data_IF_632864516895
#
_entry.id   IF_632864516895
#
_cell.length_a   1.000
_cell.length_b   1.000
_cell.length_c   1.000
_cell.angle_alpha   90.00
_cell.angle_beta   90.00
_cell.angle_gamma   90.00
#
_symmetry.space_group_name_H-M   'P 1'
#
loop_
_entity.id
_entity.type
_entity.pdbx_description
1 polymer ?
#
# COMPACT_ATOMS: atom_id res chain seq x y z
N UNK A 1 -36.41 2.27 -16.65
CA UNK A 1 -35.43 1.38 -15.89
C UNK A 1 -33.93 2.80 -15.35
N UNK A 2 -34.75 3.66 -13.70
CA UNK A 2 -33.99 4.58 -13.72
C UNK A 2 -32.16 3.57 -12.78
N UNK A 3 -31.27 4.44 -13.65
CA UNK A 3 -30.17 4.70 -12.86
C UNK A 3 -29.60 5.53 -12.29
N UNK A 4 -28.36 6.15 -11.95
CA UNK A 4 -27.77 7.07 -11.33
C UNK A 4 -26.05 6.90 -11.48
N UNK A 5 -25.41 8.02 -11.98
CA UNK A 5 -23.94 7.98 -11.92
C UNK A 5 -23.31 8.44 -10.62
N UNK A 6 -21.95 7.97 -10.50
CA UNK A 6 -21.00 8.60 -9.61
C UNK A 6 -21.26 10.15 -9.35
N UNK A 7 -20.70 10.25 -8.28
CA UNK A 7 -20.73 11.86 -7.72
C UNK A 7 -19.75 12.52 -8.94
N UNK A 8 -19.00 12.10 -9.09
CA UNK A 8 -17.66 12.84 -10.51
C UNK A 8 -18.53 13.57 -11.08
N UNK A 9 -19.59 12.13 -12.40
CA UNK A 9 -20.07 12.54 -13.12
C UNK A 9 -21.07 13.78 -12.80
N UNK A 10 -21.85 13.43 -11.83
CA UNK A 10 -23.04 14.34 -11.34
C UNK A 10 -22.29 15.83 -11.13
N UNK A 11 -21.08 15.58 -10.69
CA UNK A 11 -20.04 16.86 -10.22
C UNK A 11 -20.07 17.66 -11.25
N UNK A 12 -19.24 17.03 -12.95
CA UNK A 12 -18.47 17.67 -13.37
C UNK A 12 -18.72 17.33 -15.20
N UNK A 13 -19.87 16.53 -15.29
CA UNK A 13 -20.63 16.75 -16.55
C UNK A 13 -20.77 17.88 -16.81
N UNK A 14 -20.38 18.73 -18.18
CA UNK A 14 -20.86 19.48 -18.97
C UNK A 14 -20.08 20.67 -18.57
N UNK A 15 -18.90 20.33 -17.34
CA UNK A 15 -17.91 21.88 -17.00
C UNK A 15 -16.62 21.40 -17.90
N UNK A 16 -15.93 23.24 -17.87
CA UNK A 16 -14.63 22.77 -18.46
C UNK A 16 -13.29 21.96 -18.89
N UNK A 17 -13.73 21.55 -17.16
CA UNK A 17 -12.33 20.68 -16.36
C UNK A 17 -12.98 19.18 -16.49
N UNK A 18 -14.31 18.64 -16.38
CA UNK A 18 -14.82 17.76 -17.26
C UNK A 18 -13.90 15.93 -17.02
N UNK A 19 -13.52 15.89 -15.35
CA UNK A 19 -13.17 14.99 -15.11
C UNK A 19 -14.65 14.24 -14.10
N UNK A 20 -14.74 12.81 -14.79
CA UNK A 20 -16.12 11.95 -14.28
C UNK A 20 -15.83 10.96 -13.60
N UNK A 21 -14.41 10.10 -13.56
CA UNK A 21 -14.29 9.18 -13.44
C UNK A 21 -13.72 9.40 -11.54
N UNK A 22 -14.04 8.01 -10.77
CA UNK A 22 -13.46 8.16 -9.29
C UNK A 22 -12.83 7.83 -8.44
N UNK A 23 -12.36 6.36 -9.71
CA UNK A 23 -11.28 5.97 -8.92
C UNK A 23 -10.32 5.67 -9.54
N UNK A 24 -8.78 6.06 -8.69
CA UNK A 24 -7.63 5.58 -9.93
C UNK A 24 -6.89 4.87 -9.13
N UNK A 25 -6.05 3.88 -9.67
CA UNK A 25 -5.01 3.14 -9.57
C UNK A 25 -3.74 3.15 -9.78
N UNK A 26 -2.81 3.46 -8.91
CA UNK A 26 -1.42 3.85 -9.12
C UNK A 26 -0.28 3.23 -8.54
N UNK A 27 0.99 3.41 -8.83
CA UNK A 27 2.04 2.66 -8.46
C UNK A 27 3.33 3.76 -8.72
N UNK A 28 3.41 3.52 -7.06
CA UNK A 28 5.30 4.45 -7.30
C UNK A 28 6.30 3.61 -7.80
N UNK A 29 7.05 4.76 -8.43
CA UNK A 29 8.35 3.80 -9.41
C UNK A 29 9.51 3.75 -8.37
N UNK A 30 10.82 2.87 -8.30
CA UNK A 30 11.73 2.49 -7.89
C UNK A 30 12.93 3.52 -7.15
N UNK A 31 12.63 4.37 -7.87
CA UNK A 31 14.25 5.64 -7.39
C UNK A 31 13.15 6.76 -7.11
N UNK A 32 13.90 7.48 -6.38
CA UNK A 32 13.56 8.74 -5.90
C UNK A 32 12.61 10.05 -6.76
N UNK A 33 13.61 9.74 -8.02
CA UNK A 33 12.33 10.77 -9.03
C UNK A 33 11.36 10.49 -9.21
N UNK A 34 11.20 9.15 -9.20
CA UNK A 34 9.24 8.32 -9.76
C UNK A 34 9.19 8.43 -8.29
N UNK A 35 9.27 8.59 -7.37
CA UNK A 35 8.58 9.19 -6.09
C UNK A 35 7.59 10.34 -6.08
N UNK A 36 8.50 11.45 -6.63
CA UNK A 36 8.48 12.64 -6.92
C UNK A 36 6.93 12.95 -7.97
N UNK A 37 7.39 12.20 -9.11
CA UNK A 37 6.72 12.18 -10.14
C UNK A 37 5.20 11.31 -9.55
N UNK A 38 5.03 10.31 -8.82
CA UNK A 38 3.75 9.82 -8.37
C UNK A 38 3.28 10.78 -7.56
N UNK A 39 4.09 12.09 -6.64
CA UNK A 39 3.62 12.69 -6.06
C UNK A 39 2.37 13.74 -6.77
N UNK A 40 3.14 14.42 -8.18
CA UNK A 40 2.43 15.08 -9.08
C UNK A 40 1.53 14.78 -9.18
N UNK A 41 1.39 13.25 -9.83
CA UNK A 41 0.20 12.44 -10.22
C UNK A 41 -1.16 12.66 -9.14
N UNK A 42 -0.54 12.13 -8.09
CA UNK A 42 -1.34 12.19 -6.26
C UNK A 42 -1.75 13.51 -6.44
N UNK A 43 -1.11 14.24 -6.75
CA UNK A 43 -1.79 16.16 -6.54
C UNK A 43 -2.67 16.05 -7.31
N UNK A 44 -2.42 15.99 -8.49
CA UNK A 44 -3.72 16.32 -10.08
C UNK A 44 -5.04 15.10 -9.49
N UNK A 45 -4.83 13.91 -9.13
CA UNK A 45 -5.79 13.62 -9.07
C UNK A 45 -6.60 13.75 -7.59
N UNK A 46 -5.94 14.02 -6.61
CA UNK A 46 -6.82 14.03 -5.35
C UNK A 46 -7.09 15.44 -5.13
N UNK A 47 -6.70 16.63 -6.12
CA UNK A 47 -7.35 18.01 -6.36
C UNK A 47 -8.98 17.99 -7.22
N UNK A 48 -8.93 16.98 -8.22
CA UNK A 48 -9.98 16.50 -8.76
C UNK A 48 -10.76 16.15 -8.05
N UNK A 49 -10.48 15.61 -7.01
CA UNK A 49 -11.36 14.73 -5.76
C UNK A 49 -11.20 13.16 -6.28
N UNK A 50 -10.72 12.79 -6.75
CA UNK A 50 -10.56 11.29 -7.58
C UNK A 50 -9.94 10.39 -5.94
N UNK A 51 -10.60 9.23 -5.67
CA UNK A 51 -10.29 8.10 -4.75
C UNK A 51 -8.59 7.68 -5.30
N UNK A 52 -7.57 7.33 -4.70
CA UNK A 52 -6.58 7.00 -5.16
C UNK A 52 -6.33 5.31 -4.46
N UNK A 53 -6.03 4.61 -5.22
CA UNK A 53 -5.46 3.20 -4.80
C UNK A 53 -4.11 3.72 -5.14
N UNK A 54 -2.88 3.17 -3.67
CA UNK A 54 -1.69 3.37 -4.06
C UNK A 54 -0.67 1.83 -3.90
N UNK A 55 -0.12 1.40 -5.13
CA UNK A 55 0.72 0.14 -4.96
C UNK A 55 2.47 0.55 -4.65
N UNK A 56 2.34 -0.09 -3.81
CA UNK A 56 3.97 0.29 -2.45
C UNK A 56 4.90 -0.59 -2.62
N UNK A 57 4.56 -1.62 -3.13
CA UNK A 57 5.21 -3.43 -2.87
C UNK A 57 6.44 -3.40 -3.54
N UNK A 58 6.76 -2.42 -4.41
CA UNK A 58 8.04 -2.45 -4.76
C UNK A 58 9.23 -1.23 -4.65
N UNK A 59 8.76 -0.41 -3.75
CA UNK A 59 9.03 0.34 -2.42
C UNK A 59 10.33 -0.07 -2.28
N UNK A 60 12.11 0.04 -2.11
CA UNK A 60 12.72 -0.73 -1.75
C UNK A 60 12.50 -0.04 0.11
N UNK A 61 12.87 -1.37 1.43
CA UNK A 61 12.35 -0.82 2.36
C UNK A 61 13.38 -0.16 3.80
N UNK A 62 13.17 0.30 4.64
CA UNK A 62 14.24 0.82 5.40
C UNK A 62 15.74 0.80 5.45
N UNK A 63 16.67 1.51 4.78
CA UNK A 63 17.93 1.20 4.99
C UNK A 63 18.53 0.09 3.52
N UNK A 64 17.75 -0.03 2.62
CA UNK A 64 17.97 -0.74 1.01
C UNK A 64 19.02 0.47 0.48
N UNK A 65 19.45 0.44 -0.34
CA UNK A 65 20.42 1.07 -1.39
C UNK A 65 19.30 1.64 -2.44
N UNK A 66 18.62 2.83 -2.23
CA UNK A 66 17.99 3.49 -3.67
C UNK A 66 18.97 4.64 -4.28
N UNK A 67 19.07 4.72 -5.70
CA UNK A 67 19.38 5.43 -6.34
C UNK A 67 21.41 5.46 -5.77
N UNK A 68 21.88 6.58 -5.09
CA UNK A 68 23.22 6.99 -4.46
C UNK A 68 22.94 7.26 -2.98
N UNK A 69 21.93 6.16 -2.30
CA UNK A 69 22.09 6.53 -0.89
C UNK A 69 20.78 5.60 0.07
N UNK A 70 20.53 5.40 1.11
CA UNK A 70 20.21 4.42 1.74
C UNK A 70 18.62 5.15 1.21
N UNK A 71 17.17 3.93 1.44
CA UNK A 71 15.63 4.33 1.24
C UNK A 71 15.67 4.96 2.65
N UNK A 72 14.62 5.90 3.03
CA UNK A 72 14.03 6.11 4.53
C UNK A 72 12.69 4.96 4.30
N UNK A 73 12.50 4.07 3.51
CA UNK A 73 11.44 2.87 3.44
C UNK A 73 10.24 3.30 3.01
N UNK A 74 9.17 2.20 3.36
CA UNK A 74 8.01 2.54 3.05
C UNK A 74 7.45 4.13 4.11
N UNK A 75 7.62 3.62 5.21
CA UNK A 75 6.86 4.35 6.47
C UNK A 75 6.82 5.65 6.01
N UNK A 76 8.20 6.47 6.03
CA UNK A 76 8.56 7.80 5.68
C UNK A 76 8.33 8.22 4.44
N UNK A 77 8.17 7.34 3.08
CA UNK A 77 7.38 7.89 1.94
C UNK A 77 5.58 7.93 2.42
N UNK A 78 5.00 7.50 2.83
CA UNK A 78 3.32 7.51 3.44
C UNK A 78 3.29 8.69 4.02
N UNK A 79 4.20 9.29 5.27
CA UNK A 79 4.31 9.83 6.28
C UNK A 79 4.04 11.62 5.36
N UNK A 80 5.05 11.24 4.40
CA UNK A 80 4.98 12.66 2.98
C UNK A 80 3.73 12.44 2.51
N UNK A 81 3.55 11.66 1.76
CA UNK A 81 2.50 11.30 0.87
C UNK A 81 0.67 12.03 2.26
N UNK A 82 1.07 11.28 3.51
CA UNK A 82 -0.34 11.33 4.36
C UNK A 82 -0.86 13.10 4.50
N UNK A 83 0.73 13.83 4.62
CA UNK A 83 0.93 15.19 4.76
C UNK A 83 0.44 16.02 3.12
N UNK A 84 0.52 15.52 2.08
CA UNK A 84 -0.38 15.89 0.82
C UNK A 84 -1.53 15.77 0.38
N UNK A 85 -1.91 14.36 0.62
CA UNK A 85 -3.13 14.03 1.14
C UNK A 85 -4.22 15.15 1.95
N UNK A 86 -3.85 15.39 3.07
CA UNK A 86 -4.39 16.06 4.12
C UNK A 86 -4.75 17.19 3.63
N UNK A 87 -3.39 18.42 2.73
CA UNK A 87 -3.47 19.44 2.62
C UNK A 87 -4.80 19.99 1.40
N UNK A 88 -4.44 18.57 0.39
CA UNK A 88 -5.54 18.73 -0.89
C UNK A 88 -6.76 18.66 -0.55
N UNK A 89 -6.83 17.53 0.45
CA UNK A 89 -8.44 17.16 1.19
C UNK A 89 -9.43 18.48 1.51
N UNK A 90 -8.40 19.62 1.98
CA UNK A 90 -9.15 20.74 2.59
C UNK A 90 -9.45 21.88 0.98
N UNK A 91 -9.08 21.74 0.27
CA UNK A 91 -10.05 22.63 -0.45
C UNK A 91 -11.19 21.99 -1.94
N UNK A 92 -11.32 20.81 -1.77
CA UNK A 92 -12.37 20.22 -2.92
C UNK A 92 -13.76 20.10 -2.05
N UNK A 93 -14.47 19.95 -3.18
CA UNK A 93 -16.27 19.73 -3.07
C UNK A 93 -16.14 18.34 -2.52
N UNK A 94 -14.85 17.53 -2.43
CA UNK A 94 -14.93 16.25 -1.78
C UNK A 94 -14.06 16.02 -1.21
N UNK A 95 -13.68 15.33 -0.54
CA UNK A 95 -12.05 15.37 0.24
C UNK A 95 -11.69 14.08 -0.33
N UNK A 96 -9.85 13.96 -0.84
CA UNK A 96 -10.11 13.18 -0.95
C UNK A 96 -9.21 11.95 -0.30
N UNK A 97 -9.37 11.01 -0.87
CA UNK A 97 -9.34 9.47 -0.05
C UNK A 97 -8.05 8.49 -0.79
N UNK A 98 -7.24 8.54 0.01
CA UNK A 98 -5.93 7.59 -0.77
C UNK A 98 -5.61 6.02 0.47
N UNK A 99 -5.95 5.23 -0.47
CA UNK A 99 -5.62 3.61 0.15
C UNK A 99 -4.47 2.99 -0.38
N UNK A 100 -3.60 3.05 0.63
CA UNK A 100 -2.28 2.28 0.51
C UNK A 100 -2.37 0.95 -0.15
N UNK A 101 -2.25 -0.26 -0.99
CA UNK A 101 -1.88 -1.79 -0.75
C UNK A 101 -0.28 -1.83 -0.48
N UNK A 102 -0.24 -2.70 0.42
CA UNK A 102 0.95 -3.76 0.69
C UNK A 102 0.52 -5.50 0.95
N UNK A 103 1.53 -5.74 0.24
CA UNK A 103 1.77 -7.23 0.68
C UNK A 103 2.37 -7.81 1.96
N UNK A 104 2.19 -8.64 2.45
CA UNK A 104 2.41 -8.91 3.96
C UNK A 104 3.70 -9.38 4.06
N UNK A 105 4.45 -9.94 2.90
CA UNK A 105 6.26 -10.55 3.00
C UNK A 105 6.91 -9.19 2.45
N UNK A 106 6.64 -7.45 2.89
CA UNK A 106 7.47 -6.59 2.52
C UNK A 106 7.78 -6.26 3.60
N UNK A 107 9.30 -5.98 3.84
CA UNK A 107 9.74 -5.46 5.25
C UNK A 107 9.56 -5.03 6.29
N UNK A 108 8.80 -4.18 5.64
CA UNK A 108 8.45 -2.16 6.50
C UNK A 108 7.15 -3.11 6.90
N UNK A 109 6.63 -3.96 6.36
CA UNK A 109 4.67 -4.62 6.78
C UNK A 109 4.23 -4.35 8.66
N UNK A 110 5.42 -4.34 9.10
CA UNK A 110 4.64 -4.60 10.45
C UNK A 110 4.61 -2.55 10.82
N UNK A 111 6.34 -1.79 10.45
CA UNK A 111 6.24 -0.76 10.80
C UNK A 111 5.13 0.20 9.94
N UNK A 112 4.34 0.01 8.85
CA UNK A 112 3.41 0.15 8.22
C UNK A 112 2.04 0.03 8.85
N UNK A 113 1.86 -1.00 9.16
CA UNK A 113 0.74 -1.08 10.26
C UNK A 113 0.68 -0.17 11.97
N UNK A 114 1.68 -0.40 12.25
CA UNK A 114 1.62 0.65 13.54
C UNK A 114 1.68 2.03 12.90
N UNK A 115 1.68 2.86 11.35
CA UNK A 115 1.53 4.38 11.56
C UNK A 115 0.17 4.85 11.47
N UNK A 116 -0.83 3.98 11.92
CA UNK A 116 -2.26 4.25 12.10
C UNK A 116 -2.67 3.96 13.28
N UNK A 117 -1.99 3.50 14.32
CA UNK A 117 -2.45 3.28 15.60
C UNK A 117 -2.28 4.19 16.43
N UNK A 118 -2.60 4.37 17.46
CA UNK A 118 -2.75 5.47 18.87
C UNK A 118 -1.38 6.02 19.52
N UNK A 119 -1.11 4.62 19.23
CA UNK A 119 0.35 4.95 20.58
C UNK A 119 1.39 5.28 19.24
N UNK A 120 1.48 5.03 18.22
CA UNK A 120 2.76 5.09 17.20
C UNK A 120 3.15 6.82 17.46
N UNK A 121 4.27 7.14 16.96
CA UNK A 121 5.26 8.37 16.98
C UNK A 121 4.06 9.41 16.56
N UNK A 122 3.58 10.56 16.82
CA UNK A 122 2.60 11.13 16.19
C UNK A 122 3.39 11.76 14.91
N UNK A 123 4.95 12.25 15.33
CA UNK A 123 5.39 12.64 13.83
C UNK A 123 5.33 11.56 12.59
N UNK A 124 5.56 10.39 13.03
CA UNK A 124 5.14 9.42 11.87
C UNK A 124 3.72 9.10 11.36
N UNK A 125 2.52 9.61 12.29
CA UNK A 125 1.30 9.00 12.21
C UNK A 125 0.48 9.44 11.27
N UNK A 126 0.08 8.47 10.54
CA UNK A 126 -0.70 8.50 8.95
C UNK A 126 -2.30 8.72 8.76
N UNK A 127 -2.82 9.70 9.48
CA UNK A 127 -4.31 10.16 9.90
C UNK A 127 -4.89 9.75 8.96
N UNK A 128 -4.56 10.75 7.72
CA UNK A 128 -5.59 10.65 6.24
C UNK A 128 -5.12 9.74 5.20
N UNK A 129 -4.32 8.41 5.65
CA UNK A 129 -4.44 7.36 4.85
C UNK A 129 -5.21 6.31 5.35
N UNK A 130 -5.53 5.54 4.42
CA UNK A 130 -6.04 3.99 4.57
C UNK A 130 -5.01 2.98 4.01
N UNK A 131 -5.01 1.71 4.15
CA UNK A 131 -4.52 1.05 4.49
C UNK A 131 -5.11 -0.54 4.32
N UNK A 132 -4.56 -1.04 2.81
CA UNK A 132 -4.94 -2.30 2.65
C UNK A 132 -4.17 -3.47 2.22
N UNK A 133 -4.15 -4.85 2.38
CA UNK A 133 -3.22 -5.69 2.57
C UNK A 133 -3.87 -6.59 1.32
N UNK A 134 -2.74 -6.60 0.47
CA UNK A 134 -2.61 -7.98 -0.85
C UNK A 134 -2.17 -9.01 -0.67
N UNK A 135 -2.67 -10.26 0.01
CA UNK A 135 -2.93 -11.25 0.49
C UNK A 135 -2.91 -12.25 -0.47
N UNK A 136 -1.22 -13.22 -0.68
CA UNK A 136 -1.44 -14.13 -1.21
C UNK A 136 -1.93 -15.06 -0.43
N UNK A 137 -2.55 -16.62 -1.20
CA UNK A 137 -2.97 -17.45 -0.59
C UNK A 137 -1.66 -18.24 0.78
N UNK A 138 -0.45 -18.24 0.36
CA UNK A 138 0.35 -18.60 0.90
C UNK A 138 0.56 -18.60 2.32
N UNK A 139 0.15 -16.69 2.50
CA UNK A 139 0.49 -16.39 3.56
C UNK A 139 -0.63 -16.57 4.49
N UNK A 140 -1.59 -17.00 4.37
CA UNK A 140 -3.27 -17.54 5.06
C UNK A 140 -2.93 -19.07 5.28
N UNK A 141 -1.51 -20.03 4.23
CA UNK A 141 -1.51 -21.08 4.75
C UNK A 141 -0.76 -20.97 5.49
N UNK A 142 0.37 -20.14 5.54
CA UNK A 142 1.55 -20.47 6.88
C UNK A 142 0.89 -20.13 8.04
N UNK A 143 -0.04 -18.88 8.22
CA UNK A 143 -0.78 -18.73 9.49
C UNK A 143 -1.31 -19.46 10.31
N UNK A 144 -2.33 -20.43 8.97
CA UNK A 144 -2.83 -21.57 9.89
C UNK A 144 -2.51 -22.74 10.18
N UNK A 145 -0.94 -22.63 9.69
CA UNK A 145 0.02 -23.89 10.21
C UNK A 145 0.83 -23.29 11.14
N UNK A 146 0.71 -22.42 11.13
CA UNK A 146 1.85 -21.64 12.57
C UNK A 146 2.77 -21.85 12.48
N UNK A 147 3.06 -21.68 11.15
CA UNK A 147 4.75 -21.64 10.04
C UNK A 147 5.51 -20.39 10.26
N UNK A 148 6.58 -20.56 9.81
CA UNK A 148 7.25 -19.28 9.27
C UNK A 148 7.19 -18.68 8.06
N UNK A 149 7.14 -17.11 8.09
CA UNK A 149 7.00 -15.73 7.62
C UNK A 149 7.99 -15.83 7.36
N UNK A 150 8.93 -14.97 5.91
CA UNK A 150 9.62 -14.44 5.24
C UNK A 150 9.42 -13.22 4.81
N UNK A 151 10.27 -11.95 5.40
CA UNK A 151 9.80 -10.61 4.95
C UNK A 151 11.08 -10.22 3.90
N UNK A 152 10.93 -9.75 3.01
CA UNK A 152 11.56 -9.33 1.72
C UNK A 152 11.60 -8.29 1.42
N UNK A 153 12.83 -7.68 0.97
CA UNK A 153 13.26 -6.25 0.39
C UNK A 153 12.87 -6.25 -0.73
N UNK A 154 12.03 -5.89 -1.23
CA UNK A 154 11.96 -5.58 -3.15
C UNK A 154 13.48 -5.19 -3.92
N UNK A 155 14.18 -4.39 -3.02
CA UNK A 155 15.68 -4.24 -3.62
C UNK A 155 16.56 -5.58 -4.04
N UNK A 156 16.36 -6.95 -3.36
CA UNK A 156 16.91 -7.62 -3.03
C UNK A 156 16.18 -8.65 -4.05
N UNK A 157 14.73 -8.74 -3.92
CA UNK A 157 14.08 -9.54 -4.35
C UNK A 157 13.33 -8.54 -5.28
N UNK A 158 13.18 -9.46 -6.67
CA UNK A 158 12.99 -9.03 -8.05
C UNK A 158 11.70 -9.88 -8.35
N UNK A 159 10.27 -9.21 -8.55
CA UNK A 159 9.44 -9.80 -9.21
C UNK A 159 8.25 -10.33 -8.47
N UNK A 160 7.67 -10.35 -7.15
CA UNK A 160 7.20 -11.36 -6.01
C UNK A 160 6.37 -10.20 -6.15
N UNK A 161 6.10 -8.90 -6.51
CA UNK A 161 4.88 -7.75 -6.50
C UNK A 161 3.68 -7.98 -7.92
N UNK A 162 4.74 -8.79 -8.71
CA UNK A 162 3.80 -9.21 -10.41
C UNK A 162 3.50 -10.58 -10.57
N UNK A 163 3.90 -11.37 -9.65
CA UNK A 163 3.57 -12.61 -9.57
C UNK A 163 2.30 -13.37 -9.00
N UNK A 164 1.69 -14.16 -8.88
CA UNK A 164 0.37 -14.41 -8.18
C UNK A 164 0.08 -16.06 -8.09
N UNK A 165 -0.51 -16.58 -7.44
CA UNK A 165 -0.70 -17.99 -7.11
C UNK A 165 0.58 -19.34 -7.01
N UNK A 166 0.63 -20.25 -7.26
CA UNK A 166 1.42 -20.94 -7.05
C UNK A 166 3.18 -20.58 -8.27
N UNK A 167 2.76 -19.66 -9.07
CA UNK A 167 4.60 -18.57 -9.42
C UNK A 167 4.80 -18.39 -8.77
N UNK A 168 3.74 -17.22 -7.66
CA UNK A 168 4.72 -16.22 -6.51
C UNK A 168 5.05 -17.49 -5.41
N UNK A 169 4.30 -18.54 -5.02
CA UNK A 169 4.91 -19.43 -4.08
C UNK A 169 5.99 -20.31 -4.24
N UNK A 170 6.00 -20.51 -5.79
CA UNK A 170 7.56 -21.20 -6.02
C UNK A 170 8.49 -20.40 -5.84
N UNK A 171 8.55 -19.32 -6.12
CA UNK A 171 9.32 -18.27 -6.31
C UNK A 171 10.00 -17.38 -5.33
N UNK A 172 8.42 -17.22 -4.16
CA UNK A 172 8.67 -16.98 -2.50
C UNK A 172 9.76 -18.02 -2.01
N UNK A 173 9.01 -19.24 -2.05
CA UNK A 173 9.86 -20.58 -1.22
C UNK A 173 11.70 -20.56 -1.47
N UNK A 174 11.97 -20.06 -2.96
CA UNK A 174 13.27 -20.00 -3.99
C UNK A 174 14.06 -19.12 -2.90
N UNK A 175 13.55 -17.82 -2.79
CA UNK A 175 14.05 -16.45 -2.02
C UNK A 175 14.02 -17.19 -0.58
N UNK A 176 12.95 -17.85 0.34
CA UNK A 176 13.54 -18.33 1.19
C UNK A 176 14.69 -19.34 1.66
N UNK A 177 14.63 -20.04 0.55
CA UNK A 177 15.72 -20.96 0.57
C UNK A 177 17.13 -20.62 0.49
N UNK A 178 17.40 -19.34 -0.49
CA UNK A 178 18.78 -18.54 -0.56
C UNK A 178 18.93 -17.32 0.36
N UNK A 179 18.29 -17.55 1.59
CA UNK A 179 18.15 -16.84 3.23
C UNK A 179 18.13 -15.42 2.95
N UNK A 180 17.36 -14.99 1.65
CA UNK A 180 17.53 -13.84 1.38
C UNK A 180 16.20 -12.57 2.18
N UNK A 181 15.64 -12.67 3.23
CA UNK A 181 14.94 -12.56 4.32
C UNK A 181 14.85 -12.70 5.58
N UNK A 182 14.21 -11.75 6.47
CA UNK A 182 14.14 -11.63 7.68
C UNK A 182 13.21 -12.63 7.94
N UNK A 183 13.21 -13.77 8.53
CA UNK A 183 12.13 -15.12 9.22
C UNK A 183 11.63 -14.72 10.42
N UNK A 184 10.08 -14.85 10.39
CA UNK A 184 9.24 -14.20 11.50
C UNK A 184 8.42 -15.48 11.86
N UNK A 185 7.46 -15.41 12.69
CA UNK A 185 5.95 -16.02 12.67
C UNK A 185 5.22 -15.30 11.69
N UNK A 186 4.26 -16.37 10.49
CA UNK A 186 3.16 -15.69 10.32
C UNK A 186 1.95 -15.28 11.35
N UNK A 187 2.24 -15.89 12.34
CA UNK A 187 1.08 -15.33 13.65
C UNK A 187 1.47 -14.19 14.07
N UNK A 188 2.71 -13.88 14.26
CA UNK A 188 3.03 -12.62 14.70
C UNK A 188 2.67 -11.47 14.02
N UNK A 189 2.84 -11.41 12.43
CA UNK A 189 2.36 -10.73 11.17
C UNK A 189 1.03 -10.75 11.82
N UNK A 190 0.17 -11.92 11.52
CA UNK A 190 -1.38 -12.33 11.40
C UNK A 190 -2.28 -11.25 13.27
N UNK A 191 -1.16 -11.17 13.81
CA UNK A 191 -1.75 -10.72 15.29
C UNK A 191 -2.01 -9.12 15.27
N UNK A 192 -0.41 -8.79 14.64
CA UNK A 192 -0.17 -6.80 13.97
C UNK A 192 -1.55 -7.00 13.28
N UNK A 193 -1.65 -7.51 12.46
CA UNK A 193 -2.78 -7.41 11.39
C UNK A 193 -4.50 -6.87 12.44
N UNK A 194 -4.42 -7.82 13.02
CA UNK A 194 -5.55 -7.93 13.94
C UNK A 194 -5.85 -6.78 14.31
N UNK A 195 -4.43 -6.54 15.36
CA UNK A 195 -4.35 -5.48 16.40
C UNK A 195 -4.72 -3.96 16.13
N UNK A 196 -4.23 -3.86 14.46
CA UNK A 196 -4.11 -2.50 13.87
C UNK A 196 -5.76 -2.54 13.63
N UNK A 197 -6.78 -3.54 12.99
CA UNK A 197 -8.39 -3.67 12.81
C UNK A 197 -8.62 -3.51 13.89
N UNK A 198 -8.59 -3.84 15.02
CA UNK A 198 -9.22 -3.58 16.56
C UNK A 198 -9.09 -2.00 16.49
N UNK A 199 -7.80 -1.39 16.71
CA UNK A 199 -7.37 -0.18 16.92
C UNK A 199 -8.67 0.56 15.80
N UNK A 200 -7.94 0.63 14.55
CA UNK A 200 -8.06 1.94 13.75
C UNK A 200 -9.42 1.41 12.66
N UNK A 201 -10.09 0.23 12.38
CA UNK A 201 -10.98 -0.53 11.43
C UNK A 201 -9.73 -0.65 10.06
N UNK A 202 -8.92 -0.72 9.74
CA UNK A 202 -8.47 -1.44 9.10
C UNK A 202 -6.42 -1.94 9.54
N UNK A 203 -5.91 -2.79 8.58
CA UNK A 203 -6.02 -2.74 7.33
C UNK A 203 -7.28 -3.48 6.66
N UNK A 204 -7.71 -3.26 5.14
CA UNK A 204 -8.61 -3.54 5.08
C UNK A 204 -7.95 -4.84 4.41
N UNK A 205 -8.94 -5.81 3.82
CA UNK A 205 -7.95 -7.22 3.70
C UNK A 205 -8.18 -7.90 1.80
N UNK A 206 -7.70 -8.04 1.11
CA UNK A 206 -7.81 -7.98 0.15
C UNK A 206 -7.21 -9.36 -0.59
N UNK A 207 -7.49 -10.52 -1.06
CA UNK A 207 -7.03 -11.81 -1.46
C UNK A 207 -6.26 -11.77 -2.80
N UNK A 208 -5.27 -11.48 -2.97
CA UNK A 208 -4.50 -11.47 -4.47
C UNK A 208 -4.37 -12.58 -5.39
N UNK A 209 -4.87 -13.81 -5.16
CA UNK A 209 -4.88 -14.81 -5.83
C UNK A 209 -6.01 -15.14 -6.20
N UNK A 210 -7.10 -14.89 -5.31
CA UNK A 210 -8.53 -14.86 -5.99
C UNK A 210 -8.89 -13.09 -6.63
N UNK A 211 -8.24 -12.23 -6.72
CA UNK A 211 -8.55 -11.29 -7.54
C UNK A 211 -7.91 -11.49 -8.87
N UNK A 212 -6.49 -12.36 -9.30
CA UNK A 212 -5.76 -12.28 -10.37
C UNK A 212 -5.94 -13.63 -10.92
N UNK A 213 -6.84 -14.75 -10.49
CA UNK A 213 -6.99 -15.90 -10.93
C UNK A 213 -8.68 -15.73 -12.10
#
# INVERSE_FOLDING_TARGET
MAYIHASPTLFNAGLPSGQLSSCFLLRLGESRQDWFRGLEDISILASAGGGIGLDVNRLAGVGAEVDDGPSPGVPSILALLDKAVSLLSQRGRRPAAMTVYMEPWHRDILSVLDLKRVHCDPSRRTDSLFYALWIPDLFMERVEQDGEWTLFDPSVVDGLAGLYGERFSDVYRRYEDMGMGTVVRARDVWTSIIRSQIETGGPFMMYKDAVNK
#
